data_IF_110067669264
#
_entry.id   IF_110067669264
#
_cell.length_a   1.000
_cell.length_b   1.000
_cell.length_c   1.000
_cell.angle_alpha   90.00
_cell.angle_beta   90.00
_cell.angle_gamma   90.00
#
_symmetry.space_group_name_H-M   'P 1'
#
loop_
_entity.id
_entity.type
_entity.pdbx_description
1 polymer ?
#
# COMPACT_ATOMS: atom_id res chain seq x y z
N UNK A 1 -14.18 14.65 -1.01
CA UNK A 1 -14.74 14.55 0.11
C UNK A 1 -15.66 12.67 0.16
N UNK A 2 -14.40 11.88 0.52
CA UNK A 2 -14.88 10.24 0.55
C UNK A 2 -15.54 9.98 2.15
N UNK A 3 -16.68 9.44 1.98
CA UNK A 3 -18.20 9.36 2.90
C UNK A 3 -17.01 7.98 3.33
N UNK A 4 -17.26 7.86 4.50
CA UNK A 4 -16.14 6.45 5.23
C UNK A 4 -17.74 5.07 5.14
N UNK A 5 -17.12 3.96 4.63
CA UNK A 5 -17.98 2.76 4.92
C UNK A 5 -17.88 2.44 6.35
N UNK A 6 -18.81 2.20 7.13
CA UNK A 6 -18.68 1.57 8.68
C UNK A 6 -18.98 0.56 8.07
N UNK A 7 -17.97 -0.86 8.06
CA UNK A 7 -17.99 -2.02 8.37
C UNK A 7 -17.92 -2.28 9.94
N UNK A 8 -18.87 -3.54 10.12
CA UNK A 8 -19.40 -4.00 11.40
C UNK A 8 -17.82 -5.07 11.54
N UNK A 9 -17.00 -4.63 13.03
CA UNK A 9 -15.88 -5.22 13.14
C UNK A 9 -16.32 -6.68 13.47
N UNK A 10 -16.13 -7.90 13.23
CA UNK A 10 -15.90 -8.79 13.67
C UNK A 10 -15.01 -9.18 14.88
N UNK A 11 -15.68 -9.84 15.96
CA UNK A 11 -14.46 -9.49 17.13
C UNK A 11 -13.42 -10.61 16.95
N UNK A 12 -13.58 -11.37 15.97
CA UNK A 12 -12.72 -12.78 15.80
C UNK A 12 -11.26 -12.19 14.57
N UNK A 13 -11.50 -11.16 14.33
CA UNK A 13 -10.47 -10.31 13.34
C UNK A 13 -10.21 -9.53 13.68
N UNK A 14 -8.81 -9.38 13.55
CA UNK A 14 -7.87 -7.69 13.82
C UNK A 14 -7.97 -7.25 12.81
N UNK A 15 -8.58 -6.51 12.77
CA UNK A 15 -8.85 -5.21 11.72
C UNK A 15 -7.10 -4.31 11.03
N UNK A 16 -6.59 -4.29 10.46
CA UNK A 16 -5.29 -3.69 9.99
C UNK A 16 -6.27 -2.93 9.05
N UNK A 17 -5.59 -1.19 9.02
CA UNK A 17 -5.94 -0.22 8.41
C UNK A 17 -4.40 -0.52 7.45
N UNK A 18 -5.35 -0.63 6.13
CA UNK A 18 -4.67 -0.35 4.90
C UNK A 18 -4.34 0.98 4.39
N UNK A 19 -3.06 1.62 4.39
CA UNK A 19 -3.09 2.97 3.76
C UNK A 19 -3.59 2.74 1.89
N UNK A 20 -2.84 2.02 1.34
CA UNK A 20 -3.45 1.53 -0.10
C UNK A 20 -3.38 0.17 -0.67
N UNK A 21 -4.28 -0.03 -1.12
CA UNK A 21 -4.38 -1.56 -1.93
C UNK A 21 -5.01 -1.07 -3.53
N UNK A 22 -4.40 -2.60 -4.25
CA UNK A 22 -4.45 -2.48 -5.58
C UNK A 22 -4.41 -3.73 -6.16
N UNK A 23 -5.02 -4.37 -7.94
CA UNK A 23 -4.13 -5.27 -7.93
C UNK A 23 -2.92 -5.07 -8.65
N UNK A 24 -2.30 -6.68 -8.56
CA UNK A 24 -0.67 -5.84 -9.45
C UNK A 24 -0.98 -6.21 -10.80
N UNK A 25 -1.03 -5.15 -12.02
CA UNK A 25 -1.14 -5.36 -13.09
C UNK A 25 -2.05 -5.97 -13.27
N UNK A 26 -2.16 -6.72 -14.81
CA UNK A 26 -3.27 -7.75 -14.72
C UNK A 26 -3.38 -9.49 -14.18
N UNK A 27 -3.27 -9.14 -12.92
CA UNK A 27 -3.29 -10.46 -12.16
C UNK A 27 -4.33 -10.62 -10.71
N UNK A 28 -4.37 -11.48 -9.99
CA UNK A 28 -5.68 -11.78 -9.29
C UNK A 28 -4.59 -11.76 -7.85
N UNK A 29 -2.91 -11.40 -8.06
CA UNK A 29 -2.51 -10.44 -6.98
C UNK A 29 -2.95 -9.66 -6.33
N UNK A 30 -2.33 -8.92 -5.27
CA UNK A 30 -2.96 -7.97 -4.65
C UNK A 30 -1.56 -7.31 -4.20
N UNK A 31 -1.41 -5.51 -4.33
CA UNK A 31 -0.05 -5.12 -3.61
C UNK A 31 -1.05 -4.41 -2.58
N UNK A 32 -0.32 -4.04 -1.21
CA UNK A 32 -1.26 -3.49 -0.43
C UNK A 32 -0.02 -2.84 0.47
N UNK A 33 -0.02 -1.26 0.75
CA UNK A 33 0.44 -1.09 2.24
C UNK A 33 0.15 -0.74 3.43
N UNK A 34 0.63 -1.41 4.08
CA UNK A 34 0.09 -0.94 5.66
C UNK A 34 1.68 -1.03 6.79
N UNK A 35 1.56 0.12 8.15
CA UNK A 35 2.41 0.36 8.59
C UNK A 35 3.64 0.88 7.54
N UNK A 36 3.55 2.00 6.65
CA UNK A 36 4.25 2.48 5.60
C UNK A 36 5.50 1.23 4.87
N UNK A 37 4.77 0.16 4.88
CA UNK A 37 5.45 -0.80 4.21
C UNK A 37 4.36 -1.93 3.09
N UNK A 38 5.14 -2.61 1.94
CA UNK A 38 4.58 -2.96 0.39
C UNK A 38 4.92 -4.14 0.95
N UNK A 39 3.49 -4.74 0.87
CA UNK A 39 2.71 -6.29 0.61
C UNK A 39 2.39 -7.13 -0.33
N UNK A 40 2.33 -8.00 -0.50
CA UNK A 40 2.15 -8.64 -1.51
C UNK A 40 1.51 -10.05 -1.38
N UNK A 41 0.15 -9.95 -2.21
CA UNK A 41 -0.42 -11.36 -1.92
C UNK A 41 -1.16 -12.15 -2.87
N UNK A 42 -0.40 -13.16 -3.66
CA UNK A 42 -0.62 -13.74 -4.56
C UNK A 42 -1.73 -14.20 -5.24
N UNK A 43 -2.75 -14.29 -4.07
CA UNK A 43 -4.17 -14.51 -4.44
C UNK A 43 -5.09 -13.95 -3.81
N UNK A 44 -6.15 -13.89 -3.78
CA UNK A 44 -7.05 -13.50 -2.24
C UNK A 44 -7.21 -14.42 -1.07
N UNK A 45 -7.33 -15.84 -1.65
CA UNK A 45 -6.88 -16.81 -0.82
C UNK A 45 -5.71 -17.22 0.05
N UNK A 46 -4.75 -16.61 -0.45
CA UNK A 46 -3.25 -16.70 0.01
C UNK A 46 -3.07 -17.07 1.65
N UNK A 47 -2.62 -17.81 1.84
CA UNK A 47 -2.68 -17.59 4.14
C UNK A 47 -1.59 -16.65 4.08
N UNK A 48 -0.50 -16.26 3.82
CA UNK A 48 0.68 -15.23 4.23
C UNK A 48 0.70 -14.34 3.25
N UNK A 49 0.94 -12.81 3.34
CA UNK A 49 1.45 -12.08 2.60
C UNK A 49 3.14 -11.87 2.68
N UNK A 50 3.27 -11.68 1.65
CA UNK A 50 4.76 -11.30 1.32
C UNK A 50 4.84 -10.04 1.42
N UNK A 51 5.85 -9.77 2.45
CA UNK A 51 6.45 -8.38 2.81
C UNK A 51 7.65 -7.84 1.77
N UNK A 52 7.21 -6.84 0.77
CA UNK A 52 8.82 -6.33 -0.04
C UNK A 52 9.49 -5.62 0.96
N UNK A 53 8.91 -4.48 1.08
CA UNK A 53 9.83 -3.46 2.22
C UNK A 53 9.97 -4.01 3.58
N UNK A 54 10.78 -3.13 4.56
CA UNK A 54 10.91 -3.17 5.62
C UNK A 54 11.17 -2.29 6.41
N UNK A 55 11.50 -0.96 5.87
CA UNK A 55 11.95 0.07 5.78
C UNK A 55 10.96 1.06 6.30
N UNK A 56 9.39 0.99 6.39
CA UNK A 56 8.58 1.58 6.87
C UNK A 56 8.72 2.03 8.58
N UNK A 57 8.80 3.59 8.49
CA UNK A 57 8.14 3.98 9.90
C UNK A 57 7.41 5.23 9.67
N UNK A 58 6.44 5.00 10.61
CA UNK A 58 4.98 6.34 10.60
C UNK A 58 5.63 7.43 10.34
N UNK A 59 5.07 8.84 9.43
CA UNK A 59 5.66 9.48 9.66
C UNK A 59 7.13 10.30 9.20
N UNK A 60 7.77 8.95 9.37
CA UNK A 60 9.36 9.47 8.51
C UNK A 60 9.45 8.71 7.02
N UNK A 61 8.98 7.67 6.81
CA UNK A 61 9.55 6.93 5.78
C UNK A 61 8.66 5.95 5.49
N UNK A 62 8.28 6.63 4.48
CA UNK A 62 6.99 5.68 3.42
C UNK A 62 7.34 5.09 1.99
N UNK A 63 7.15 3.59 2.09
CA UNK A 63 7.26 3.02 0.80
C UNK A 63 6.03 3.11 0.28
N UNK A 64 5.95 3.29 -1.07
CA UNK A 64 4.63 3.12 -2.26
C UNK A 64 3.40 4.16 -1.74
N UNK A 65 3.74 4.90 -0.71
CA UNK A 65 2.51 5.91 -0.45
C UNK A 65 3.19 7.57 -0.29
N UNK A 66 2.42 8.27 -1.01
CA UNK A 66 3.53 9.70 -0.83
C UNK A 66 3.13 10.04 0.84
N UNK A 67 4.62 10.82 0.91
CA UNK A 67 4.12 11.69 1.76
C UNK A 67 2.99 12.60 2.08
N UNK A 68 2.82 13.56 3.06
CA UNK A 68 1.45 14.67 2.36
C UNK A 68 2.20 15.86 1.87
N UNK A 69 3.08 16.01 1.17
CA UNK A 69 3.69 17.62 0.05
C UNK A 69 3.25 16.92 -1.08
N UNK A 70 4.19 15.39 -1.17
CA UNK A 70 4.11 14.97 -2.33
C UNK A 70 2.57 14.39 -2.46
N UNK A 71 1.63 14.23 -1.90
CA UNK A 71 -0.03 13.68 -2.36
C UNK A 71 -0.65 15.08 -2.57
N UNK A 72 -0.60 16.23 -2.07
CA UNK A 72 -0.84 17.64 -2.26
C UNK A 72 -0.55 18.36 -3.92
N UNK A 73 0.48 18.11 -3.85
CA UNK A 73 1.03 19.54 -4.70
C UNK A 73 2.14 18.58 -5.36
N UNK A 74 2.31 17.34 -6.08
CA UNK A 74 3.20 16.87 -7.14
C UNK A 74 2.83 15.38 -7.63
N UNK A 75 2.14 14.69 -7.08
CA UNK A 75 1.07 13.22 -7.55
C UNK A 75 0.01 13.59 -7.48
N UNK A 76 -0.46 13.20 -8.80
CA UNK A 76 -1.90 13.72 -9.04
C UNK A 76 -2.70 12.62 -8.86
N UNK A 77 -1.91 11.23 -7.76
CA UNK A 77 -2.96 10.14 -7.62
C UNK A 77 -2.21 10.33 -6.19
N UNK A 78 -3.01 9.05 -5.01
CA UNK A 78 -2.17 9.09 -3.96
C UNK A 78 -1.85 7.74 -3.58
N UNK A 79 -0.65 7.30 -4.90
CA UNK A 79 0.07 5.92 -5.48
C UNK A 79 1.31 6.42 -5.85
N UNK A 80 2.03 5.57 -5.30
CA UNK A 80 3.88 5.76 -5.68
C UNK A 80 4.18 4.43 -6.04
N UNK A 81 3.29 3.56 -6.26
CA UNK A 81 3.93 2.42 -7.47
C UNK A 81 2.93 1.97 -8.31
N UNK A 82 3.84 1.34 -9.50
CA UNK A 82 4.09 1.24 -10.48
C UNK A 82 4.22 -0.06 -11.33
N UNK A 83 3.37 -1.06 -10.85
CA UNK A 83 3.55 -2.20 -11.54
C UNK A 83 3.80 -2.41 -13.13
N UNK A 84 4.50 -3.44 -13.50
CA UNK A 84 4.24 -4.06 -14.67
C UNK A 84 3.28 -4.44 -15.44
N UNK A 85 2.67 -4.45 -16.37
CA UNK A 85 1.15 -4.88 -17.01
C UNK A 85 0.91 -6.40 -16.51
N UNK A 86 2.08 -7.08 -16.64
CA UNK A 86 1.77 -8.63 -16.50
C UNK A 86 1.99 -8.66 -14.63
N UNK A 87 2.56 -7.66 -13.88
CA UNK A 87 3.03 -7.86 -12.55
C UNK A 87 4.44 -8.65 -12.02
N UNK A 88 5.02 -8.54 -13.16
CA UNK A 88 6.42 -9.50 -12.97
C UNK A 88 7.31 -8.32 -12.10
N UNK A 89 7.13 -6.94 -12.24
CA UNK A 89 8.11 -5.87 -11.72
C UNK A 89 7.29 -4.88 -11.33
N UNK A 90 7.93 -4.31 -10.11
CA UNK A 90 7.04 -2.99 -9.65
C UNK A 90 8.43 -2.28 -9.54
N UNK A 91 8.02 -0.91 -9.98
CA UNK A 91 9.05 0.25 -9.76
C UNK A 91 8.13 0.97 -8.12
N UNK A 92 8.86 1.21 -7.73
CA UNK A 92 7.61 2.22 -6.58
C UNK A 92 9.08 3.18 -5.75
N UNK A 93 8.15 4.41 -5.03
CA UNK A 93 9.20 5.63 -4.47
C UNK A 93 9.23 4.98 -2.97
N UNK A 94 10.52 5.51 -2.29
CA UNK A 94 10.81 5.88 -0.99
C UNK A 94 10.82 7.55 -0.50
N UNK A 95 9.66 7.87 0.85
CA UNK A 95 9.92 9.32 0.54
C UNK A 95 10.42 9.25 1.86
N UNK A 96 11.32 10.05 2.54
CA UNK A 96 12.00 10.14 3.72
C UNK A 96 11.68 11.44 4.51
N UNK A 97 11.14 11.88 5.63
CA UNK A 97 10.81 13.34 6.05
C UNK A 97 11.63 12.83 7.40
N UNK A 98 13.39 12.63 7.18
CA UNK A 98 14.43 12.88 8.26
C UNK A 98 14.88 14.32 8.04
N UNK A 99 14.81 15.02 9.31
CA UNK A 99 15.29 16.37 9.46
C UNK A 99 16.73 16.45 8.98
#
# INVERSE_FOLDING_TARGET
HHTPIRLHASPRVQQTRLQYASWLGNSTALLMVSDNNIFLRMSPTAPVDKRLTDTGVPGIIYNGVPDWLYQEEVLPNPEAMWPSADGTRLLYATFNDTK
#
